data_IF_953075829232
#
_entry.id   IF_953075829232
#
_cell.length_a   1.000
_cell.length_b   1.000
_cell.length_c   1.000
_cell.angle_alpha   90.00
_cell.angle_beta   90.00
_cell.angle_gamma   90.00
#
_symmetry.space_group_name_H-M   'P 1'
#
loop_
_entity.id
_entity.type
_entity.pdbx_description
1 polymer ?
#
# COMPACT_ATOMS: atom_id res chain seq x y z
N UNK A 1 2.84 16.00 46.70
CA UNK A 1 1.67 15.57 45.90
C UNK A 1 2.47 15.71 44.67
N UNK A 2 2.28 14.29 43.91
CA UNK A 2 2.82 14.50 42.46
C UNK A 2 1.73 14.98 41.45
N UNK A 3 2.25 16.32 41.00
CA UNK A 3 1.54 16.69 40.18
C UNK A 3 1.34 16.23 38.55
N UNK A 4 0.26 16.07 37.91
CA UNK A 4 -0.46 15.37 36.79
C UNK A 4 -0.43 16.24 35.75
N UNK A 5 -0.38 15.61 34.27
CA UNK A 5 -0.96 16.69 33.73
C UNK A 5 -1.70 15.67 32.73
N UNK A 6 -2.49 16.72 31.99
CA UNK A 6 -3.45 16.03 31.24
C UNK A 6 -2.55 16.16 29.69
N UNK A 7 -2.26 15.08 28.65
CA UNK A 7 -1.75 15.31 27.40
C UNK A 7 -2.28 15.92 26.25
N UNK A 8 -4.04 16.12 26.27
CA UNK A 8 -4.76 16.75 25.44
C UNK A 8 -4.99 17.93 25.52
N UNK A 9 -5.49 18.39 26.85
CA UNK A 9 -5.99 19.78 27.54
C UNK A 9 -4.92 20.14 28.33
N UNK A 10 -3.64 19.72 28.71
CA UNK A 10 -2.82 20.44 29.44
C UNK A 10 -3.15 20.84 31.13
N UNK A 11 -4.50 20.40 31.20
CA UNK A 11 -4.90 20.84 32.87
C UNK A 11 -3.41 20.20 33.57
N UNK A 12 -3.19 20.64 34.41
CA UNK A 12 -2.41 20.25 35.61
C UNK A 12 -3.05 20.48 36.52
N UNK A 13 -2.95 19.27 37.41
CA UNK A 13 -3.61 18.96 38.86
C UNK A 13 -3.33 18.05 39.96
N UNK A 14 -3.62 17.93 40.98
CA UNK A 14 -3.28 16.77 42.25
C UNK A 14 -3.79 15.39 41.47
N UNK A 15 -3.19 14.22 41.88
CA UNK A 15 -3.47 13.02 41.34
C UNK A 15 -4.91 12.44 42.64
N UNK A 16 -5.78 13.28 42.94
CA UNK A 16 -6.38 12.70 43.47
C UNK A 16 -7.64 13.66 42.62
N UNK A 17 -7.38 14.27 42.03
CA UNK A 17 -8.37 15.16 40.87
C UNK A 17 -8.41 14.04 39.58
N UNK A 18 -7.42 13.32 38.98
CA UNK A 18 -7.54 12.38 38.01
C UNK A 18 -8.35 11.00 38.68
N UNK A 19 -9.10 10.16 37.18
CA UNK A 19 -9.12 8.75 37.36
C UNK A 19 -8.28 7.92 36.97
N UNK A 20 -7.71 7.44 38.15
CA UNK A 20 -6.79 6.55 37.61
C UNK A 20 -7.24 4.81 36.94
N UNK A 21 -6.57 4.48 36.06
CA UNK A 21 -6.42 3.45 35.35
C UNK A 21 -6.69 2.09 36.30
N UNK A 22 -7.23 1.89 37.36
CA UNK A 22 -7.50 0.52 38.15
C UNK A 22 -7.20 -0.49 38.10
N UNK A 23 -7.78 -0.71 36.14
CA UNK A 23 -7.66 -2.23 35.88
C UNK A 23 -6.67 -2.43 35.34
N UNK A 24 -5.89 -1.80 34.17
CA UNK A 24 -4.32 -1.80 34.03
C UNK A 24 -3.06 -1.35 34.43
N UNK A 25 -3.70 0.14 34.84
CA UNK A 25 -2.59 0.42 35.68
C UNK A 25 -1.61 1.23 34.87
N UNK A 26 -2.29 1.77 33.54
CA UNK A 26 -1.23 2.07 32.39
C UNK A 26 -1.59 3.68 32.63
N UNK A 27 -2.00 4.13 33.27
CA UNK A 27 -2.75 5.78 33.03
C UNK A 27 -4.03 6.19 34.05
N UNK A 28 -4.52 7.28 33.72
CA UNK A 28 -5.41 8.26 34.18
C UNK A 28 -6.03 9.19 33.31
N UNK A 29 -7.46 9.28 33.68
CA UNK A 29 -8.41 10.46 32.71
C UNK A 29 -8.40 11.21 33.50
N UNK A 30 -8.87 12.96 32.28
CA UNK A 30 -8.62 13.89 33.08
C UNK A 30 -10.10 14.53 33.10
N UNK A 31 -10.39 15.02 34.64
CA UNK A 31 -11.50 15.17 34.66
C UNK A 31 -12.40 16.60 34.14
N UNK A 32 -11.03 17.04 33.28
CA UNK A 32 -11.82 18.40 32.65
C UNK A 32 -12.41 17.87 30.70
N UNK A 33 -11.69 16.69 30.30
CA UNK A 33 -11.92 16.56 28.96
C UNK A 33 -12.00 14.72 28.31
N UNK A 34 -12.15 14.26 29.52
CA UNK A 34 -12.54 13.04 29.67
C UNK A 34 -11.09 11.94 28.55
N UNK A 35 -9.89 13.02 28.48
CA UNK A 35 -9.16 12.20 27.88
C UNK A 35 -8.22 11.21 28.39
N UNK A 36 -7.79 9.87 28.05
CA UNK A 36 -6.52 9.10 28.72
C UNK A 36 -5.20 9.95 28.54
N UNK A 37 -4.30 9.69 29.56
CA UNK A 37 -2.91 10.16 29.84
C UNK A 37 -1.93 8.91 30.33
N UNK A 38 -1.21 8.16 29.94
CA UNK A 38 0.01 7.42 30.78
C UNK A 38 0.40 8.13 31.49
N UNK A 39 0.60 7.13 32.63
CA UNK A 39 1.64 7.63 33.84
C UNK A 39 3.09 7.58 33.20
N UNK A 40 3.54 6.78 32.05
CA UNK A 40 4.41 6.75 31.95
C UNK A 40 4.64 7.91 30.69
N UNK A 41 5.24 8.96 30.35
CA UNK A 41 5.76 9.83 28.94
C UNK A 41 5.88 8.89 27.66
N UNK A 42 6.31 7.95 28.00
CA UNK A 42 7.21 6.97 27.15
C UNK A 42 6.18 6.34 26.62
N UNK A 43 5.12 5.83 26.97
CA UNK A 43 3.86 5.13 26.52
C UNK A 43 3.36 6.28 25.77
N UNK A 44 2.73 7.41 25.99
CA UNK A 44 2.23 8.17 25.31
C UNK A 44 3.02 8.94 23.48
N UNK A 45 4.26 8.81 24.39
CA UNK A 45 5.43 9.07 22.61
C UNK A 45 5.34 8.20 22.03
N UNK A 46 5.04 6.50 22.25
CA UNK A 46 5.14 5.16 21.71
C UNK A 46 3.65 5.10 20.80
N UNK A 47 3.11 5.95 21.04
CA UNK A 47 1.41 6.02 20.31
C UNK A 47 1.33 6.63 19.37
N UNK A 48 0.53 5.94 18.16
CA UNK A 48 0.74 6.60 16.74
C UNK A 48 -0.40 6.78 16.74
N UNK A 49 -0.52 7.78 16.12
CA UNK A 49 -2.14 7.76 15.34
C UNK A 49 -0.93 9.26 13.99
N UNK A 50 -1.34 8.70 12.95
CA UNK A 50 -0.49 9.57 12.00
C UNK A 50 -1.50 9.50 10.65
N UNK A 51 -2.05 10.80 10.60
CA UNK A 51 -2.89 10.84 8.66
C UNK A 51 -1.83 10.89 8.02
N UNK A 52 -1.79 10.42 6.65
CA UNK A 52 -1.10 10.36 5.52
C UNK A 52 -2.19 10.84 4.42
N UNK A 53 -2.08 12.37 4.07
CA UNK A 53 -2.16 12.68 2.45
C UNK A 53 -1.84 12.58 2.04
N UNK A 54 -2.43 12.17 0.85
CA UNK A 54 -1.54 12.28 -0.56
C UNK A 54 -1.81 12.73 -1.16
N UNK A 55 -0.61 13.37 -2.19
CA UNK A 55 -0.62 14.61 -2.72
C UNK A 55 0.16 14.82 -3.78
N UNK A 56 0.39 14.68 -4.86
CA UNK A 56 1.13 14.01 -6.07
C UNK A 56 2.04 15.97 -6.01
N UNK A 57 1.66 16.84 -5.61
CA UNK A 57 2.18 18.07 -6.42
C UNK A 57 3.08 18.90 -4.88
N UNK A 58 2.73 18.50 -3.74
CA UNK A 58 3.49 18.73 -2.80
C UNK A 58 3.77 17.88 -1.59
N UNK A 59 3.07 16.71 -1.66
CA UNK A 59 3.59 15.58 -1.11
C UNK A 59 5.29 15.46 -0.98
N UNK A 60 5.74 15.04 -0.17
CA UNK A 60 7.19 14.85 0.26
C UNK A 60 6.99 13.02 -0.07
N UNK A 61 8.31 12.89 -1.47
CA UNK A 61 8.92 11.78 -1.43
C UNK A 61 8.84 10.64 -0.20
N UNK A 62 8.06 9.66 -0.65
CA UNK A 62 8.41 8.83 -0.24
C UNK A 62 10.06 7.79 -0.06
N UNK A 63 10.88 7.79 0.84
CA UNK A 63 12.30 7.38 0.38
C UNK A 63 12.74 5.85 1.04
N UNK A 64 11.89 5.33 1.78
CA UNK A 64 12.50 4.13 2.43
C UNK A 64 12.96 3.01 1.45
N UNK A 65 13.92 2.53 1.85
CA UNK A 65 14.57 1.63 1.35
C UNK A 65 14.98 -0.03 1.23
N UNK A 66 13.41 -0.27 2.15
CA UNK A 66 13.26 -1.64 2.86
C UNK A 66 12.75 -2.41 1.66
N UNK A 67 13.45 -3.56 1.63
CA UNK A 67 13.15 -4.21 0.44
C UNK A 67 11.84 -5.11 0.79
N UNK A 68 10.82 -4.96 0.50
CA UNK A 68 9.60 -5.91 0.59
C UNK A 68 8.98 -6.39 -0.40
N UNK A 69 8.64 -7.52 -0.69
CA UNK A 69 7.82 -8.38 -1.53
C UNK A 69 6.96 -7.66 -2.24
N UNK A 70 7.32 -6.99 -3.67
CA UNK A 70 5.72 -6.46 -4.12
C UNK A 70 5.25 -7.23 -4.87
N UNK A 71 3.77 -6.95 -5.39
CA UNK A 71 2.73 -7.45 -6.15
C UNK A 71 2.25 -8.89 -5.25
N UNK A 72 2.16 -8.93 -3.67
CA UNK A 72 2.02 -9.98 -3.67
C UNK A 72 0.49 -10.44 -3.89
N UNK A 73 -0.30 -9.17 -3.70
CA UNK A 73 -1.69 -9.55 -3.70
C UNK A 73 -2.12 -9.75 -5.49
N UNK A 74 -3.28 -10.97 -5.73
CA UNK A 74 -3.58 -11.07 -6.56
C UNK A 74 -4.73 -9.95 -7.09
N UNK A 75 -5.29 -9.17 -6.84
CA UNK A 75 -5.67 -8.05 -7.53
C UNK A 75 -5.11 -7.04 -7.92
N UNK A 76 -5.60 -6.09 -8.33
CA UNK A 76 -5.55 -4.80 -8.81
C UNK A 76 -6.08 -3.72 -8.21
N UNK A 77 -5.87 -3.26 -7.18
CA UNK A 77 -6.76 -2.49 -6.34
C UNK A 77 -6.53 -0.90 -7.20
N UNK A 78 -7.18 0.14 -7.11
CA UNK A 78 -7.18 1.92 -7.01
C UNK A 78 -6.68 1.96 -6.06
N UNK A 79 -5.80 2.72 -5.52
CA UNK A 79 -5.34 3.01 -4.79
C UNK A 79 -3.66 2.48 -4.48
N UNK A 80 -3.92 1.06 -4.68
CA UNK A 80 -2.81 0.22 -4.69
C UNK A 80 -1.54 0.63 -4.28
N UNK A 81 -2.22 0.57 -2.65
CA UNK A 81 -0.77 0.54 -1.36
C UNK A 81 0.64 -0.49 -1.78
N UNK A 82 0.78 -1.08 -2.74
CA UNK A 82 2.10 -1.57 -2.57
C UNK A 82 3.34 -0.77 -2.48
N UNK A 83 3.51 -0.22 -3.17
CA UNK A 83 4.97 0.90 -3.07
C UNK A 83 4.19 1.50 -1.49
N UNK A 84 3.41 1.74 -1.13
CA UNK A 84 3.54 2.46 0.44
C UNK A 84 3.89 1.50 1.52
N UNK A 85 3.57 -0.03 1.40
CA UNK A 85 3.94 -0.94 2.22
C UNK A 85 5.41 -0.72 2.83
N UNK A 86 6.46 -0.36 2.50
CA UNK A 86 7.68 -0.23 3.31
C UNK A 86 7.70 1.27 4.09
N UNK A 87 7.05 1.59 3.70
CA UNK A 87 6.55 2.99 4.65
C UNK A 87 5.60 2.46 5.91
N UNK A 88 4.46 1.90 5.40
CA UNK A 88 3.81 1.20 6.74
C UNK A 88 4.89 0.33 7.62
N UNK A 89 5.53 -0.61 7.27
CA UNK A 89 6.63 -1.31 7.63
C UNK A 89 7.68 -0.43 8.23
N UNK A 90 7.88 0.77 8.18
CA UNK A 90 8.64 1.52 9.14
C UNK A 90 8.11 2.36 10.00
N UNK A 91 6.69 2.67 10.28
CA UNK A 91 5.63 3.22 11.45
C UNK A 91 5.24 1.92 11.93
N UNK A 92 5.67 0.41 11.91
CA UNK A 92 5.17 -0.09 12.49
C UNK A 92 5.96 -0.53 13.84
N UNK A 93 5.05 -0.32 15.39
CA UNK A 93 5.59 0.09 16.33
C UNK A 93 6.30 -0.92 16.98
N UNK A 94 7.65 -0.86 17.57
CA UNK A 94 8.27 -2.27 18.33
C UNK A 94 6.90 -2.78 19.00
N UNK A 95 7.22 -4.48 18.97
CA UNK A 95 6.12 -5.48 19.98
C UNK A 95 4.59 -5.30 19.08
N UNK A 96 4.77 -4.99 17.66
CA UNK A 96 2.95 -4.78 17.29
C UNK A 96 3.16 -6.62 16.89
N UNK A 97 2.35 -7.42 17.06
CA UNK A 97 1.99 -8.61 16.45
C UNK A 97 1.07 -8.62 15.78
N UNK A 98 -0.04 -7.90 15.67
CA UNK A 98 -1.01 -7.76 14.43
C UNK A 98 -1.16 -6.41 13.67
N UNK A 99 -1.64 -6.83 12.25
CA UNK A 99 -2.15 -5.75 11.54
C UNK A 99 -3.21 -6.09 10.98
N UNK A 100 -3.93 -5.16 11.14
CA UNK A 100 -5.46 -5.17 10.76
C UNK A 100 -5.72 -3.61 9.33
N UNK A 101 -6.06 -4.31 8.75
CA UNK A 101 -7.01 -3.88 7.25
C UNK A 101 -8.11 -3.60 7.22
N UNK A 102 -9.47 -2.80 8.14
CA UNK A 102 -10.55 -2.59 7.89
C UNK A 102 -11.20 -2.43 6.65
N UNK A 103 -10.26 -2.06 5.77
CA UNK A 103 -10.75 -1.85 4.19
C UNK A 103 -9.55 -1.68 3.26
N UNK A 104 -9.20 -3.79 3.23
CA UNK A 104 -8.15 -4.61 2.94
C UNK A 104 -8.20 -4.21 1.49
N UNK A 105 -9.36 -4.04 0.46
CA UNK A 105 -9.27 -3.72 -1.10
C UNK A 105 -8.33 -4.95 -1.22
N UNK A 106 -7.07 -5.12 -1.92
CA UNK A 106 -5.40 -5.36 -2.42
C UNK A 106 -5.26 -6.37 -1.28
N UNK A 107 -5.12 -6.01 0.31
CA UNK A 107 -4.29 -6.18 1.41
C UNK A 107 -3.11 -5.95 0.93
N UNK A 108 -2.40 -5.38 0.01
CA UNK A 108 -1.17 -4.94 -0.32
C UNK A 108 0.07 -4.62 0.66
N UNK A 109 -0.38 -4.37 1.79
CA UNK A 109 0.40 -3.73 2.87
C UNK A 109 0.24 -4.78 3.89
N UNK A 110 -0.34 -5.18 4.21
CA UNK A 110 -0.73 -6.11 5.53
C UNK A 110 -0.28 -7.60 4.61
N UNK A 111 -0.47 -8.00 3.47
CA UNK A 111 0.35 -9.36 3.33
C UNK A 111 1.80 -8.84 3.19
N UNK A 112 2.05 -8.52 2.26
CA UNK A 112 3.77 -7.76 2.25
C UNK A 112 4.59 -7.69 3.59
N UNK A 113 3.45 -7.17 4.51
CA UNK A 113 4.51 -6.85 6.13
C UNK A 113 4.21 -8.18 6.83
N UNK A 114 3.40 -8.93 6.86
CA UNK A 114 3.11 -10.39 7.00
C UNK A 114 4.31 -11.23 6.58
N UNK A 115 4.49 -11.40 5.17
CA UNK A 115 5.54 -12.29 4.46
C UNK A 115 6.60 -11.95 4.22
N UNK A 116 6.93 -10.86 5.09
CA UNK A 116 8.22 -10.03 5.65
C UNK A 116 8.67 -10.18 7.41
N UNK A 117 7.78 -11.27 8.01
CA UNK A 117 7.50 -11.37 9.45
C UNK A 117 7.66 -9.75 10.22
N UNK A 118 7.15 -8.84 9.80
CA UNK A 118 7.18 -7.84 10.43
C UNK A 118 6.47 -7.85 11.60
N UNK A 119 4.70 -8.57 11.56
CA UNK A 119 4.05 -9.12 11.94
C UNK A 119 3.43 -10.66 11.85
N UNK A 120 3.24 -11.31 13.27
CA UNK A 120 2.43 -12.77 13.35
C UNK A 120 1.55 -12.54 12.88
N UNK A 121 0.37 -11.89 12.52
CA UNK A 121 -0.92 -12.41 12.40
C UNK A 121 -1.39 -10.67 11.43
N UNK A 122 -2.46 -11.14 10.57
CA UNK A 122 -3.30 -10.17 9.85
C UNK A 122 -4.40 -10.24 9.84
N UNK A 123 -5.74 -9.39 9.82
CA UNK A 123 -7.16 -9.02 10.14
C UNK A 123 -7.49 -8.46 8.50
N UNK A 124 -7.86 -9.45 7.06
CA UNK A 124 -8.09 -8.72 6.76
C UNK A 124 -9.93 -8.40 5.99
N UNK A 125 -10.36 -7.34 6.55
CA UNK A 125 -11.91 -6.74 6.43
C UNK A 125 -12.03 -5.76 5.19
N UNK A 126 -13.27 -6.44 4.40
CA UNK A 126 -13.43 -5.51 3.19
C UNK A 126 -15.06 -5.73 3.39
N UNK A 127 -16.22 -4.63 2.98
CA UNK A 127 -17.10 -4.53 2.73
C UNK A 127 -18.11 -5.30 1.84
N UNK A 128 -16.92 -5.41 0.05
CA UNK A 128 -17.22 -5.86 -1.07
C UNK A 128 -17.79 -7.56 -1.15
N UNK A 129 -18.24 -7.89 -1.52
CA UNK A 129 -18.48 -9.22 -1.52
C UNK A 129 -17.31 -10.06 -2.13
N UNK A 130 -17.14 -9.66 -3.22
CA UNK A 130 -15.68 -10.00 -4.44
C UNK A 130 -14.39 -10.11 -3.33
N UNK A 131 -14.18 -9.05 -2.96
CA UNK A 131 -13.03 -9.32 -2.16
C UNK A 131 -12.87 -10.37 -1.19
N UNK A 132 -13.88 -10.06 -0.08
CA UNK A 132 -14.31 -11.12 0.90
C UNK A 132 -14.50 -12.64 0.48
N UNK A 133 -14.88 -13.07 -0.19
CA UNK A 133 -15.37 -14.13 -1.23
C UNK A 133 -14.13 -14.93 -1.98
N UNK A 134 -12.60 -14.04 -2.66
CA UNK A 134 -11.37 -13.76 -3.02
C UNK A 134 -10.82 -14.73 -2.00
N UNK A 135 -10.33 -13.90 -1.00
CA UNK A 135 -9.36 -14.12 -0.03
C UNK A 135 -9.98 -15.57 1.06
N UNK A 136 -11.29 -15.64 1.28
CA UNK A 136 -12.25 -16.84 1.93
C UNK A 136 -11.61 -17.70 1.33
N UNK A 137 -11.62 -17.89 0.01
CA UNK A 137 -11.29 -19.55 -0.73
C UNK A 137 -10.22 -19.65 -1.04
N UNK A 138 -9.26 -18.31 -1.07
CA UNK A 138 -8.08 -18.45 -1.10
C UNK A 138 -7.39 -19.21 -0.04
N UNK A 139 -7.55 -18.84 1.51
CA UNK A 139 -7.16 -19.33 3.15
C UNK A 139 -7.81 -21.41 3.24
N UNK A 140 -9.32 -20.96 2.50
CA UNK A 140 -9.84 -22.49 2.61
C UNK A 140 -9.49 -23.36 1.20
N UNK A 141 -9.73 -23.00 0.24
CA UNK A 141 -9.04 -23.80 -0.71
C UNK A 141 -8.90 -23.58 -2.28
N UNK A 142 -7.45 -22.82 -2.44
CA UNK A 142 -6.94 -22.08 -3.34
C UNK A 142 -7.26 -22.72 -4.67
N UNK A 143 -7.26 -24.18 -4.73
CA UNK A 143 -7.63 -25.11 -6.17
C UNK A 143 -8.46 -24.48 -7.22
N UNK A 144 -10.13 -24.14 -6.13
CA UNK A 144 -11.10 -23.89 -6.61
C UNK A 144 -10.69 -22.87 -7.52
N UNK A 145 -10.17 -21.91 -7.30
CA UNK A 145 -10.04 -20.40 -8.19
C UNK A 145 -8.57 -20.81 -8.95
N UNK A 146 -7.63 -21.51 -9.12
CA UNK A 146 -6.32 -22.22 -9.75
C UNK A 146 -6.53 -22.39 -10.59
N UNK A 147 -7.67 -23.70 -10.70
CA UNK A 147 -8.36 -24.48 -11.68
C UNK A 147 -8.82 -23.97 -12.78
N UNK A 148 -9.83 -22.76 -11.95
CA UNK A 148 -10.81 -21.80 -12.64
C UNK A 148 -9.97 -20.92 -13.39
N UNK A 149 -8.76 -20.21 -13.13
CA UNK A 149 -7.75 -19.24 -13.57
C UNK A 149 -7.17 -20.12 -14.80
N UNK A 150 -6.51 -21.29 -14.55
CA UNK A 150 -5.83 -22.11 -15.57
C UNK A 150 -6.37 -22.81 -17.00
N UNK A 151 -8.38 -22.76 -17.06
CA UNK A 151 -9.25 -22.97 -17.51
C UNK A 151 -10.10 -21.88 -18.02
N UNK A 152 -10.20 -20.61 -17.82
CA UNK A 152 -10.93 -19.88 -18.43
C UNK A 152 -9.37 -18.98 -19.12
N UNK A 153 -10.11 -18.97 -20.59
CA UNK A 153 -9.23 -17.71 -21.74
C UNK A 153 -9.85 -16.47 -21.33
N UNK A 154 -8.97 -15.40 -21.66
CA UNK A 154 -9.27 -14.20 -21.52
C UNK A 154 -10.31 -13.66 -22.70
N UNK A 155 -11.36 -13.26 -22.13
CA UNK A 155 -12.67 -12.83 -23.25
C UNK A 155 -13.11 -11.69 -23.08
N UNK A 156 -13.95 -11.00 -24.14
CA UNK A 156 -14.87 -9.68 -23.59
C UNK A 156 -16.19 -10.31 -23.28
N UNK A 157 -16.97 -11.39 -23.75
CA UNK A 157 -17.85 -11.60 -23.79
C UNK A 157 -18.11 -12.53 -21.99
N UNK A 158 -17.26 -13.20 -21.49
CA UNK A 158 -16.94 -13.71 -20.25
C UNK A 158 -17.00 -12.92 -19.18
N UNK A 159 -15.70 -11.74 -19.41
CA UNK A 159 -16.03 -10.55 -18.98
C UNK A 159 -17.22 -9.83 -18.48
N UNK A 160 -18.25 -9.69 -19.59
CA UNK A 160 -19.23 -8.87 -19.02
C UNK A 160 -20.05 -9.65 -18.70
N UNK A 161 -20.22 -10.97 -18.90
CA UNK A 161 -21.19 -12.16 -18.06
C UNK A 161 -20.80 -12.28 -16.74
N UNK A 162 -19.82 -12.08 -16.35
CA UNK A 162 -18.95 -12.31 -14.84
C UNK A 162 -18.94 -11.31 -14.39
N UNK A 163 -19.24 -10.03 -14.89
CA UNK A 163 -19.45 -8.76 -14.37
C UNK A 163 -20.79 -8.88 -13.55
N UNK A 164 -21.81 -8.92 -14.70
CA UNK A 164 -23.11 -8.47 -14.81
C UNK A 164 -23.49 -9.83 -13.58
N UNK A 165 -23.28 -10.82 -12.93
CA UNK A 165 -23.59 -11.83 -12.36
C UNK A 165 -23.45 -11.25 -10.92
N UNK A 166 -21.99 -10.56 -11.05
CA UNK A 166 -21.46 -10.44 -9.76
C UNK A 166 -22.32 -9.07 -8.65
N UNK A 167 -23.22 -8.09 -9.74
CA UNK A 167 -24.19 -7.44 -9.61
C UNK A 167 -25.94 -7.75 -9.23
N UNK A 168 -26.16 -9.06 -10.42
CA UNK A 168 -27.40 -9.42 -10.32
C UNK A 168 -27.77 -11.10 -9.64
N UNK A 169 -26.38 -12.10 -9.18
CA UNK A 169 -26.65 -13.17 -8.66
C UNK A 169 -26.19 -13.12 -6.90
N UNK A 170 -27.33 -12.94 -6.58
CA UNK A 170 -27.17 -13.24 -4.76
C UNK A 170 -26.57 -14.67 -4.62
N UNK A 171 -26.85 -15.80 -5.31
CA UNK A 171 -26.54 -16.66 -4.44
C UNK A 171 -24.81 -17.52 -5.53
N UNK A 172 -24.31 -16.80 -5.15
CA UNK A 172 -22.81 -17.09 -5.83
C UNK A 172 -22.39 -17.78 -4.63
N UNK A 173 -21.63 -18.88 -5.08
CA UNK A 173 -20.29 -19.52 -3.78
C UNK A 173 -19.51 -18.44 -3.45
N UNK A 174 -18.43 -18.49 -2.65
CA UNK A 174 -17.48 -17.91 -2.34
C UNK A 174 -16.16 -17.84 -3.45
N UNK A 175 -16.35 -19.58 -3.71
CA UNK A 175 -15.27 -19.82 -5.04
C UNK A 175 -15.51 -18.94 -5.69
N UNK A 176 -17.00 -19.20 -6.58
CA UNK A 176 -17.40 -18.71 -7.64
C UNK A 176 -17.22 -17.14 -8.06
N UNK A 177 -17.65 -16.61 -6.49
CA UNK A 177 -18.16 -14.70 -6.47
C UNK A 177 -16.09 -14.41 -6.59
N UNK A 178 -15.19 -15.03 -6.12
CA UNK A 178 -14.07 -14.32 -5.48
C UNK A 178 -13.16 -14.75 -7.25
N UNK A 179 -13.44 -16.03 -7.90
CA UNK A 179 -13.22 -15.82 -9.39
C UNK A 179 -13.46 -15.25 -10.05
N UNK A 180 -14.77 -14.85 -10.03
CA UNK A 180 -15.17 -13.87 -11.09
C UNK A 180 -14.82 -12.23 -10.58
N UNK A 181 -15.04 -12.28 -9.63
CA UNK A 181 -14.37 -10.97 -9.27
C UNK A 181 -12.71 -10.76 -9.29
N UNK A 182 -12.02 -11.57 -9.63
CA UNK A 182 -10.65 -11.92 -9.52
C UNK A 182 -10.30 -11.64 -11.31
N UNK A 183 -11.32 -12.46 -12.02
CA UNK A 183 -10.66 -12.77 -13.20
C UNK A 183 -11.52 -10.99 -14.26
N UNK A 184 -12.63 -10.38 -13.74
CA UNK A 184 -13.21 -8.96 -13.74
C UNK A 184 -12.19 -7.82 -13.30
N UNK A 185 -11.33 -8.15 -12.28
CA UNK A 185 -10.35 -7.25 -11.53
C UNK A 185 -9.17 -7.34 -12.21
N UNK A 186 -8.59 -8.16 -13.19
CA UNK A 186 -7.39 -8.36 -13.48
C UNK A 186 -7.78 -7.42 -15.37
N UNK A 187 -8.84 -8.16 -15.60
CA UNK A 187 -8.87 -7.74 -16.92
C UNK A 187 -9.53 -5.72 -17.60
N UNK A 188 -10.30 -5.67 -16.11
CA UNK A 188 -10.72 -4.00 -16.13
C UNK A 188 -9.40 -3.20 -16.17
N UNK A 189 -9.44 -1.96 -17.00
CA UNK A 189 -8.65 -0.67 -16.61
C UNK A 189 -8.45 -0.36 -15.36
N UNK A 190 -7.36 -0.39 -14.50
CA UNK A 190 -6.95 0.01 -12.81
C UNK A 190 -7.40 -0.99 -12.33
N UNK A 191 -7.80 -2.29 -12.65
CA UNK A 191 -8.45 -3.23 -12.01
C UNK A 191 -9.88 -2.34 -10.91
N UNK A 192 -10.66 -1.88 -11.98
CA UNK A 192 -11.72 -1.04 -11.52
C UNK A 192 -12.92 -1.69 -11.91
N UNK A 193 -13.59 -2.74 -11.12
CA UNK A 193 -14.79 -3.21 -11.37
C UNK A 193 -16.02 -2.71 -12.56
N UNK A 194 -16.21 -1.71 -12.16
CA UNK A 194 -17.10 -0.48 -12.52
C UNK A 194 -16.74 0.09 -14.43
N UNK A 195 -15.03 -0.64 -14.04
CA UNK A 195 -14.35 -0.02 -15.41
C UNK A 195 -14.50 -0.65 -16.73
N UNK A 196 -14.25 -0.65 -17.80
CA UNK A 196 -14.21 -1.30 -19.17
C UNK A 196 -13.06 -1.86 -19.07
N UNK A 197 -12.99 -3.53 -19.81
CA UNK A 197 -12.10 -3.78 -20.38
C UNK A 197 -10.84 -3.40 -20.79
N UNK A 198 -9.80 -3.79 -20.70
CA UNK A 198 -8.63 -3.07 -21.06
C UNK A 198 -8.66 -3.81 -22.53
N UNK A 199 -7.84 -2.61 -23.06
CA UNK A 199 -7.13 -2.90 -24.92
C UNK A 199 -6.95 -4.13 -24.77
N UNK A 200 -5.59 -4.68 -24.98
CA UNK A 200 -5.12 -5.82 -24.54
C UNK A 200 -5.16 -6.56 -23.03
N UNK A 201 -6.21 -7.24 -23.29
CA UNK A 201 -6.85 -8.56 -21.78
C UNK A 201 -5.48 -9.20 -21.97
N UNK A 202 -4.78 -9.85 -22.61
CA UNK A 202 -3.88 -11.01 -22.09
C UNK A 202 -2.23 -10.19 -21.60
N UNK A 203 -2.13 -9.40 -21.53
CA UNK A 203 -1.08 -8.61 -20.79
C UNK A 203 -1.40 -8.69 -19.68
N UNK A 204 -2.95 -8.90 -18.58
CA UNK A 204 -3.16 -8.01 -17.70
C UNK A 204 -3.77 -9.81 -16.97
N UNK A 205 -4.21 -10.76 -17.63
CA UNK A 205 -4.58 -12.06 -17.44
C UNK A 205 -3.15 -12.67 -17.21
N UNK A 206 -2.75 -13.27 -16.33
CA UNK A 206 -1.47 -14.62 -16.49
C UNK A 206 -2.02 -15.74 -14.97
N UNK A 207 -2.19 -16.45 -15.49
CA UNK A 207 -3.16 -17.48 -14.68
C UNK A 207 -2.02 -17.86 -13.72
N UNK A 208 -0.78 -18.67 -14.14
CA UNK A 208 0.69 -19.03 -13.52
C UNK A 208 1.37 -17.56 -12.50
N UNK A 209 0.92 -16.70 -13.04
CA UNK A 209 1.73 -15.88 -11.81
C UNK A 209 0.16 -15.54 -11.02
N UNK A 210 -0.61 -15.43 -10.98
CA UNK A 210 -1.83 -15.41 -10.40
C UNK A 210 -1.84 -16.54 -9.50
N UNK A 211 -1.94 -18.12 -10.04
CA UNK A 211 -1.93 -19.18 -9.13
C UNK A 211 -0.64 -19.47 -7.93
N UNK A 212 0.78 -18.35 -8.34
CA UNK A 212 1.82 -18.56 -7.51
C UNK A 212 1.48 -17.32 -6.52
N UNK A 213 0.80 -16.28 -6.76
CA UNK A 213 0.91 -15.52 -5.86
C UNK A 213 -0.54 -15.91 -4.56
N UNK A 214 -1.70 -16.64 -5.15
CA UNK A 214 -2.33 -17.44 -4.41
C UNK A 214 -1.62 -18.60 -3.56
N UNK A 215 -1.29 -19.26 -3.81
CA UNK A 215 -0.52 -20.42 -3.38
C UNK A 215 0.36 -19.95 -2.00
N UNK A 216 1.00 -18.76 -2.25
CA UNK A 216 1.77 -18.16 -1.71
C UNK A 216 1.44 -17.62 -0.29
N UNK A 217 -0.44 -16.78 -0.24
CA UNK A 217 -1.23 -16.35 0.36
C UNK A 217 -1.53 -17.54 1.37
N UNK A 218 -2.14 -18.86 0.32
CA UNK A 218 -2.39 -20.19 1.45
C UNK A 218 -1.41 -20.61 1.96
N UNK A 219 0.08 -20.61 1.83
CA UNK A 219 0.95 -20.65 2.83
C UNK A 219 0.89 -19.52 3.94
N UNK A 220 0.35 -18.99 4.20
CA UNK A 220 -0.07 -18.11 5.66
C UNK A 220 -1.25 -17.85 6.13
N UNK A 221 -1.72 -18.58 5.46
CA UNK A 221 -3.74 -19.21 6.08
C UNK A 221 -3.57 -18.88 7.69
N UNK A 222 -2.58 -19.55 8.43
CA UNK A 222 -3.24 -19.88 9.92
C UNK A 222 -2.55 -18.82 10.40
N UNK A 223 -2.44 -17.32 9.69
CA UNK A 223 -1.90 -16.38 9.90
C UNK A 223 -2.49 -15.25 9.98
N UNK A 224 -3.40 -15.29 9.16
CA UNK A 224 -4.60 -14.83 8.19
C UNK A 224 -5.76 -14.54 8.47
N UNK A 225 -6.61 -13.77 9.01
CA UNK A 225 -8.16 -13.60 9.54
C UNK A 225 -8.97 -13.17 7.97
N UNK A 226 -10.09 -13.37 7.54
CA UNK A 226 -10.83 -12.39 6.58
C UNK A 226 -11.94 -12.08 7.00
N UNK A 227 -12.80 -11.21 6.95
CA UNK A 227 -14.09 -10.72 7.52
C UNK A 227 -14.98 -9.74 6.56
N UNK A 228 -15.84 -9.66 6.75
CA UNK A 228 -17.25 -9.11 5.55
C UNK A 228 -18.19 -8.16 6.52
N UNK A 229 -17.23 -7.42 7.50
CA UNK A 229 -18.13 -6.75 8.65
C UNK A 229 -18.40 -5.34 8.14
N UNK A 230 -18.88 -4.33 8.99
CA UNK A 230 -18.67 -2.74 8.93
C UNK A 230 -16.90 -2.46 9.77
N UNK A 231 -16.36 -1.94 8.91
CA UNK A 231 -15.61 -1.13 9.03
C UNK A 231 -15.54 -0.68 10.40
N UNK A 232 -16.32 0.25 10.89
CA UNK A 232 -16.30 0.75 12.38
C UNK A 232 -16.32 -0.07 13.41
N UNK A 233 -17.03 -0.95 13.12
CA UNK A 233 -16.95 -2.03 14.00
C UNK A 233 -16.02 -3.26 14.50
N UNK A 234 -15.11 -2.89 13.07
CA UNK A 234 -14.05 -3.98 13.39
C UNK A 234 -13.02 -2.89 13.92
N UNK A 235 -12.88 -1.42 13.96
CA UNK A 235 -11.72 -0.48 14.20
C UNK A 235 -12.18 -0.78 15.54
N UNK A 236 -12.96 -0.27 15.69
CA UNK A 236 -13.27 -0.23 17.84
C UNK A 236 -12.74 -1.76 18.02
N UNK A 237 -13.39 -2.86 17.26
CA UNK A 237 -13.11 -4.31 18.20
C UNK A 237 -11.52 -4.02 18.16
N UNK A 238 -10.91 -4.21 16.84
CA UNK A 238 -9.13 -4.07 17.69
C UNK A 238 -8.39 -3.06 17.85
N UNK A 239 -8.99 -2.22 18.21
CA UNK A 239 -8.53 -0.95 18.99
C UNK A 239 -8.65 -1.60 20.21
N UNK A 240 -9.48 -2.29 21.16
CA UNK A 240 -9.60 -2.54 22.30
C UNK A 240 -8.06 -3.78 22.69
N UNK A 241 -7.29 -4.21 21.60
CA UNK A 241 -6.41 -5.34 21.56
C UNK A 241 -4.71 -4.39 22.50
N UNK A 242 -4.59 -3.49 22.46
CA UNK A 242 -3.82 -2.71 22.79
C UNK A 242 -2.51 -2.10 21.86
N UNK A 243 -1.39 -2.06 22.29
CA UNK A 243 -0.76 -1.40 21.31
C UNK A 243 0.75 -2.69 21.19
N UNK A 244 -0.02 -3.75 21.07
CA UNK A 244 0.43 -5.24 19.80
C UNK A 244 -0.33 -4.71 18.32
N UNK A 245 -1.52 -4.15 19.00
CA UNK A 245 -2.23 -3.79 17.11
C UNK A 245 -2.05 -2.71 16.78
N UNK A 246 -1.43 -2.79 15.54
CA UNK A 246 -1.81 -1.63 14.13
C UNK A 246 -2.71 -1.73 13.63
N UNK A 247 -3.93 -0.54 13.39
CA UNK A 247 -4.97 -0.49 12.51
C UNK A 247 -4.26 0.48 11.07
N UNK A 248 -4.08 0.09 9.85
CA UNK A 248 -4.06 0.27 8.70
C UNK A 248 -4.81 0.71 7.77
N UNK A 249 -5.76 1.86 8.11
CA UNK A 249 -7.08 2.06 7.80
C UNK A 249 -7.05 3.24 6.45
N UNK A 250 -7.25 2.41 5.09
CA UNK A 250 -7.30 3.06 3.80
C UNK A 250 -8.97 3.23 3.18
N UNK A 251 -9.48 4.18 3.98
CA UNK A 251 -11.08 4.28 3.41
C UNK A 251 -11.16 4.56 2.14
N UNK A 252 -12.66 4.42 1.33
CA UNK A 252 -12.62 5.17 0.30
C UNK A 252 -12.07 6.78 0.19
N UNK A 253 -12.00 7.00 -0.85
CA UNK A 253 -11.01 8.49 -0.71
C UNK A 253 -12.44 9.50 -1.33
N UNK A 254 -12.03 10.67 -0.47
CA UNK A 254 -13.07 11.98 -0.68
C UNK A 254 -13.11 12.50 -2.24
N UNK A 255 -12.26 12.32 -2.58
CA UNK A 255 -12.38 13.46 -4.17
C UNK A 255 -12.15 12.04 -4.89
N UNK A 256 -11.82 11.19 -4.93
CA UNK A 256 -11.56 9.98 -6.09
C UNK A 256 -12.58 9.25 -5.54
N UNK A 257 -13.24 9.09 -4.45
CA UNK A 257 -14.02 8.06 -4.44
C UNK A 257 -15.29 7.67 -5.14
N UNK A 258 -16.02 8.22 -5.65
CA UNK A 258 -16.94 8.22 -6.37
C UNK A 258 -16.76 7.64 -8.08
N UNK A 259 -15.20 7.55 -8.22
CA UNK A 259 -14.59 6.96 -9.55
C UNK A 259 -14.21 5.63 -9.23
N UNK A 260 -14.09 5.53 -8.19
CA UNK A 260 -12.95 4.21 -7.69
C UNK A 260 -13.43 2.98 -7.28
N UNK A 261 -14.69 3.60 -6.48
CA UNK A 261 -15.68 2.00 -5.64
C UNK A 261 -16.68 2.60 -5.92
N UNK A 262 -17.59 0.99 -6.17
CA UNK A 262 -18.69 0.81 -5.94
C UNK A 262 -19.63 1.56 -5.43
N UNK A 263 -18.87 1.31 -4.66
CA UNK A 263 -19.71 2.32 -2.79
C UNK A 263 -18.32 3.21 -2.44
N UNK A 264 -19.28 4.56 -2.81
CA UNK A 264 -18.34 5.84 -2.21
C UNK A 264 -18.58 5.92 -0.50
N UNK A 265 -18.14 6.16 0.19
CA UNK A 265 -18.37 7.24 1.27
C UNK A 265 -19.26 8.24 1.35
N UNK A 266 -20.10 8.73 1.47
CA UNK A 266 -20.60 9.99 1.66
C UNK A 266 -19.52 11.18 2.78
N UNK A 267 -19.52 12.29 2.98
CA UNK A 267 -19.31 12.91 4.15
C UNK A 267 -19.91 12.61 5.35
N UNK A 268 -20.57 12.23 5.21
CA UNK A 268 -21.54 11.37 6.86
C UNK A 268 -20.55 10.14 7.05
N UNK A 269 -20.06 9.26 6.46
CA UNK A 269 -19.30 8.19 6.72
C UNK A 269 -17.87 8.57 6.83
N UNK A 270 -17.19 10.04 6.38
CA UNK A 270 -16.17 10.40 6.88
C UNK A 270 -15.72 10.82 7.91
N UNK A 271 -17.07 11.82 8.23
CA UNK A 271 -17.08 11.97 9.59
C UNK A 271 -17.52 11.30 10.77
N UNK A 272 -17.97 10.08 10.50
CA UNK A 272 -18.83 8.73 11.31
C UNK A 272 -16.90 8.09 11.55
N UNK A 273 -16.38 8.18 10.97
CA UNK A 273 -15.22 7.64 10.64
C UNK A 273 -13.46 8.41 11.32
N UNK A 274 -13.91 9.38 11.30
CA UNK A 274 -13.07 10.63 11.88
C UNK A 274 -13.39 10.66 13.53
N UNK A 275 -14.99 10.77 13.50
CA UNK A 275 -15.16 10.45 14.94
C UNK A 275 -14.64 9.78 15.59
N UNK A 276 -14.93 8.34 15.63
CA UNK A 276 -14.70 7.21 16.16
C UNK A 276 -13.39 7.11 16.05
N UNK A 277 -12.20 7.43 15.55
CA UNK A 277 -10.73 6.85 15.35
C UNK A 277 -10.14 8.47 16.32
N UNK A 278 -10.45 9.52 16.24
CA UNK A 278 -10.79 10.71 17.35
C UNK A 278 -10.87 10.27 18.65
N UNK A 279 -11.89 9.96 18.93
CA UNK A 279 -12.75 9.56 20.45
C UNK A 279 -11.83 8.28 20.95
N UNK A 280 -12.03 7.17 20.15
CA UNK A 280 -10.93 6.38 20.91
C UNK A 280 -9.40 6.37 21.07
N UNK A 281 -8.84 7.65 19.81
CA UNK A 281 -7.49 7.92 20.35
C UNK A 281 -7.13 8.38 21.81
N UNK A 282 -8.20 9.14 21.65
CA UNK A 282 -8.16 11.01 22.99
C UNK A 282 -8.69 9.80 24.32
N UNK A 283 -9.59 9.00 24.33
CA UNK A 283 -10.21 9.02 25.85
C UNK A 283 -9.73 6.87 26.13
N UNK A 284 -8.90 6.55 24.94
CA UNK A 284 -8.75 5.16 25.22
C UNK A 284 -7.52 4.67 25.11
N UNK A 285 -6.61 4.00 26.13
CA UNK A 285 -5.34 3.07 25.67
C UNK A 285 -5.59 2.00 24.86
N UNK A 286 -4.97 2.00 22.94
CA UNK A 286 -5.33 1.05 22.44
C UNK A 286 -4.33 0.91 21.35
N UNK A 287 -4.41 0.74 20.27
CA UNK A 287 -3.82 0.10 19.11
C UNK A 287 -3.55 1.65 18.82
N UNK A 288 -2.37 1.42 17.91
CA UNK A 288 -1.55 2.38 16.98
C UNK A 288 -2.78 2.43 15.57
N UNK A 289 -2.32 3.51 15.16
CA UNK A 289 -2.93 3.97 14.15
C UNK A 289 -2.71 4.71 12.85
N UNK A 290 -2.91 4.20 11.51
CA UNK A 290 -2.53 4.98 10.36
C UNK A 290 -3.17 5.16 9.26
N UNK A 291 -3.64 5.87 8.67
CA UNK A 291 -4.94 6.52 7.95
C UNK A 291 -4.30 7.17 6.95
N UNK A 292 -4.65 6.60 5.77
CA UNK A 292 -4.44 7.29 4.45
C UNK A 292 -5.78 7.78 3.90
N UNK A 293 -5.60 8.93 3.41
CA UNK A 293 -6.55 10.08 2.43
C UNK A 293 -6.17 10.84 1.11
N UNK A 294 -7.13 11.09 0.21
CA UNK A 294 -6.58 12.10 -0.38
C UNK A 294 -6.37 13.21 -0.26
N UNK A 295 -5.74 14.01 -0.38
CA UNK A 295 -4.74 15.33 0.33
C UNK A 295 -6.41 16.52 0.13
N UNK A 296 -7.29 16.92 0.82
CA UNK A 296 -8.48 17.78 1.35
C UNK A 296 -8.73 18.06 2.07
N UNK A 297 -8.92 19.81 2.05
CA UNK A 297 -9.55 20.26 3.45
C UNK A 297 -10.50 19.84 4.04
N UNK A 298 -11.38 19.57 3.45
CA UNK A 298 -12.64 18.78 4.17
C UNK A 298 -11.91 17.79 5.17
N UNK A 299 -10.96 16.65 4.59
CA UNK A 299 -10.70 15.66 5.60
C UNK A 299 -9.82 16.20 6.74
N UNK A 300 -9.03 16.93 6.00
CA UNK A 300 -7.67 17.93 7.28
C UNK A 300 -8.70 18.35 8.20
N UNK A 301 -9.68 19.16 7.89
CA UNK A 301 -10.78 19.94 9.14
C UNK A 301 -11.20 18.52 9.99
N UNK A 302 -11.59 17.22 9.91
CA UNK A 302 -12.28 16.01 10.47
C UNK A 302 -11.17 15.57 11.22
N UNK A 303 -9.79 16.08 11.45
CA UNK A 303 -8.82 15.19 12.14
C UNK A 303 -8.03 16.38 12.81
N UNK A 304 -8.13 16.38 14.11
CA UNK A 304 -7.59 17.25 15.09
C UNK A 304 -6.43 16.64 15.57
N UNK A 305 -6.31 15.54 16.21
CA UNK A 305 -4.94 14.81 16.83
C UNK A 305 -4.22 14.22 16.27
N UNK A 306 -4.11 13.39 14.75
CA UNK A 306 -3.30 12.49 14.09
C UNK A 306 -2.13 13.44 13.68
N UNK A 307 -1.01 13.16 14.45
CA UNK A 307 -0.10 13.61 13.55
C UNK A 307 -0.05 13.39 11.72
N UNK A 308 0.09 14.92 11.33
CA UNK A 308 -0.66 15.00 9.98
C UNK A 308 0.52 14.78 8.78
N UNK A 309 1.30 14.10 8.15
CA UNK A 309 2.13 14.14 7.49
C UNK A 309 1.30 14.52 5.50
N UNK A 310 1.75 15.06 4.70
CA UNK A 310 1.34 14.91 3.51
C UNK A 310 2.28 14.09 2.44
N UNK A 311 2.14 13.46 1.84
CA UNK A 311 3.15 12.08 1.30
C UNK A 311 3.06 12.35 -0.22
N UNK A 312 3.95 11.85 -1.16
CA UNK A 312 3.55 12.23 -2.77
C UNK A 312 3.33 10.46 -2.81
N UNK A 313 2.08 10.78 -3.48
CA UNK A 313 1.58 8.97 -3.58
C UNK A 313 1.95 8.18 -5.07
N UNK A 314 3.04 6.91 -4.81
CA UNK A 314 3.95 6.23 -5.78
C UNK A 314 2.85 5.81 -7.19
N UNK A 315 1.94 6.28 -7.05
CA UNK A 315 0.99 5.85 -8.04
C UNK A 315 1.74 5.39 -9.79
N UNK A 316 2.16 3.58 -10.61
CA UNK A 316 2.34 4.06 -11.46
C UNK A 316 1.57 4.65 -12.64
N UNK A 317 0.78 5.13 -13.05
CA UNK A 317 -0.08 5.88 -13.43
C UNK A 317 0.18 7.44 -13.46
N UNK A 318 0.12 8.32 -12.26
CA UNK A 318 0.53 9.39 -11.93
C UNK A 318 2.34 10.01 -12.21
N UNK A 319 3.14 9.17 -12.31
CA UNK A 319 4.36 9.01 -12.42
C UNK A 319 4.53 8.93 -13.90
N UNK A 320 3.26 8.65 -14.93
CA UNK A 320 3.74 8.54 -16.27
C UNK A 320 3.40 10.10 -16.70
N UNK A 321 1.89 10.80 -16.15
CA UNK A 321 2.04 11.79 -16.48
C UNK A 321 2.78 13.21 -15.86
N UNK A 322 3.05 13.19 -14.54
CA UNK A 322 4.16 14.17 -14.27
C UNK A 322 5.46 13.75 -14.47
N UNK A 323 6.14 12.36 -15.24
CA UNK A 323 6.95 12.50 -15.93
C UNK A 323 6.84 13.03 -16.87
N UNK A 324 5.82 13.12 -17.88
CA UNK A 324 5.79 13.85 -19.40
C UNK A 324 5.43 15.47 -18.87
N UNK A 325 4.83 15.74 -17.73
CA UNK A 325 5.18 17.30 -17.78
C UNK A 325 6.59 17.73 -17.16
N UNK A 326 7.15 16.98 -16.71
CA UNK A 326 8.83 17.00 -16.30
C UNK A 326 9.14 16.98 -17.20
N UNK A 327 9.24 15.67 -18.24
CA UNK A 327 9.98 15.19 -19.28
C UNK A 327 9.83 16.89 -20.06
N UNK A 328 8.67 17.19 -20.19
CA UNK A 328 8.33 18.42 -21.50
C UNK A 328 9.03 19.56 -20.46
N UNK A 329 8.92 19.73 -19.61
CA UNK A 329 10.25 20.67 -19.25
C UNK A 329 11.49 20.57 -18.78
N UNK A 330 12.60 19.05 -19.14
CA UNK A 330 13.51 19.25 -18.87
C UNK A 330 14.06 19.06 -20.29
N UNK A 331 13.31 18.93 -21.74
CA UNK A 331 13.26 18.69 -22.81
C UNK A 331 13.89 20.45 -23.05
N UNK A 332 12.94 21.62 -22.33
CA UNK A 332 13.53 22.30 -22.45
C UNK A 332 14.48 23.52 -21.96
N UNK A 333 15.58 22.60 -21.17
CA UNK A 333 16.72 23.04 -20.52
C UNK A 333 17.27 21.77 -20.63
N UNK A 334 18.67 22.00 -21.56
CA UNK A 334 19.93 21.99 -21.60
C UNK A 334 20.12 20.25 -22.00
N UNK A 335 20.51 20.12 -23.31
CA UNK A 335 21.98 19.64 -23.82
C UNK A 335 22.42 18.53 -22.89
N UNK A 336 22.51 17.21 -22.98
CA UNK A 336 23.36 16.03 -23.25
C UNK A 336 22.26 14.48 -23.39
N UNK A 337 21.82 14.62 -24.52
CA UNK A 337 21.71 13.15 -24.82
C UNK A 337 23.30 12.53 -25.85
N UNK A 338 23.80 11.68 -25.29
CA UNK A 338 24.87 10.88 -24.85
C UNK A 338 25.01 9.48 -24.87
N UNK A 339 24.01 8.49 -25.12
CA UNK A 339 24.58 7.23 -26.17
C UNK A 339 23.55 6.15 -26.19
N UNK A 340 23.46 6.92 -27.81
CA UNK A 340 22.42 6.36 -28.49
C UNK A 340 23.38 4.89 -29.67
N UNK A 341 24.25 5.13 -29.11
CA UNK A 341 25.59 3.98 -30.04
C UNK A 341 24.86 2.70 -30.16
N UNK A 342 24.15 2.04 -30.93
CA UNK A 342 24.07 1.15 -31.31
C UNK A 342 24.89 -0.44 -30.94
N UNK A 343 26.12 0.25 -30.83
CA UNK A 343 27.24 -0.51 -31.06
C UNK A 343 28.72 0.34 -30.21
N UNK A 344 29.17 -0.04 -28.96
CA UNK A 344 29.82 0.66 -28.16
C UNK A 344 31.21 -0.24 -28.68
N UNK A 345 32.13 0.67 -29.03
CA UNK A 345 33.87 0.19 -28.80
C UNK A 345 34.14 0.96 -27.94
N UNK A 346 35.69 -0.04 -27.59
CA UNK A 346 36.80 0.98 -26.83
C UNK A 346 36.87 2.36 -27.10
N UNK A 347 37.21 2.89 -25.84
CA UNK A 347 37.17 4.80 -26.50
C UNK A 347 36.35 5.19 -26.31
N UNK A 348 34.66 4.51 -26.40
CA UNK A 348 33.69 5.13 -25.81
C UNK A 348 33.35 5.74 -24.68
N UNK A 349 33.10 6.77 -24.30
CA UNK A 349 32.75 7.50 -23.02
C UNK A 349 31.50 7.15 -23.02
N UNK A 350 30.83 6.62 -21.03
CA UNK A 350 29.81 6.60 -20.82
C UNK A 350 29.32 6.84 -19.83
N UNK A 351 28.12 7.13 -19.55
CA UNK A 351 27.76 8.10 -18.24
C UNK A 351 26.47 7.54 -17.66
N UNK A 352 26.68 7.15 -15.89
CA UNK A 352 25.64 6.62 -15.42
C UNK A 352 25.52 6.78 -14.33
N UNK A 353 24.26 7.38 -14.08
CA UNK A 353 24.19 7.80 -12.77
C UNK A 353 24.74 8.52 -12.05
N UNK A 354 25.61 9.58 -12.58
CA UNK A 354 26.74 10.59 -12.37
C UNK A 354 28.15 9.46 -12.59
N UNK A 355 28.11 8.57 -12.46
CA UNK A 355 29.38 7.96 -13.21
C UNK A 355 29.80 8.41 -14.16
N UNK A 356 30.86 8.82 -14.91
CA UNK A 356 31.63 8.54 -15.90
C UNK A 356 32.60 7.90 -16.24
N UNK A 357 32.65 6.72 -17.36
CA UNK A 357 34.04 5.78 -17.47
C UNK A 357 34.24 5.60 -19.02
N UNK A 358 35.25 5.73 -18.93
CA UNK A 358 35.53 5.40 -20.75
C UNK A 358 35.88 3.74 -21.26
N UNK A 359 35.29 2.98 -21.62
CA UNK A 359 35.91 1.62 -22.21
C UNK A 359 36.72 1.59 -22.77
N UNK A 360 38.00 0.85 -21.61
CA UNK A 360 39.32 0.18 -22.37
C UNK A 360 39.18 -1.05 -23.11
N UNK A 361 38.68 -2.17 -22.45
CA UNK A 361 37.88 -3.45 -23.02
C UNK A 361 37.11 -3.67 -22.98
N UNK A 362 36.01 -3.96 -24.02
CA UNK A 362 34.47 -4.97 -23.92
C UNK A 362 34.85 -6.90 -23.49
N UNK A 363 34.26 -6.89 -22.52
CA UNK A 363 34.06 -8.19 -22.25
C UNK A 363 32.94 -8.65 -22.97
N UNK A 364 31.92 -8.39 -22.89
CA UNK A 364 30.24 -8.88 -23.30
C UNK A 364 29.25 -7.94 -23.40
N UNK A 365 28.56 -7.89 -24.40
CA UNK A 365 27.99 -6.88 -25.32
C UNK A 365 26.64 -7.78 -25.41
N UNK A 366 25.20 -7.20 -24.88
CA UNK A 366 23.78 -8.49 -25.31
C UNK A 366 22.88 -7.48 -26.26
N UNK A 367 22.30 -7.07 -26.58
CA UNK A 367 21.23 -6.50 -26.82
C UNK A 367 20.09 -7.50 -26.56
N UNK A 368 18.26 -6.55 -25.77
CA UNK A 368 17.39 -7.31 -25.95
C UNK A 368 16.05 -6.28 -26.52
N UNK A 369 16.02 -7.18 -27.54
CA UNK A 369 15.33 -6.19 -28.04
C UNK A 369 15.18 -5.15 -28.88
N UNK A 370 14.02 -4.03 -29.31
CA UNK A 370 14.21 -2.90 -29.26
C UNK A 370 13.95 -2.25 -27.94
N UNK A 371 14.68 -2.79 -26.89
CA UNK A 371 14.34 -2.46 -25.45
C UNK A 371 15.53 -1.54 -24.86
N UNK A 372 16.47 -1.87 -25.21
CA UNK A 372 18.13 -1.95 -24.63
C UNK A 372 19.25 -2.73 -24.56
N UNK A 373 20.24 -2.16 -24.24
CA UNK A 373 20.94 -3.14 -24.20
C UNK A 373 22.10 -3.52 -22.57
N UNK A 374 22.79 -4.76 -22.65
CA UNK A 374 23.95 -4.95 -21.72
C UNK A 374 25.59 -4.66 -21.89
N UNK A 375 26.40 -4.14 -21.34
CA UNK A 375 27.67 -4.17 -21.74
C UNK A 375 28.15 -4.50 -20.28
N UNK A 376 29.57 -5.43 -20.12
CA UNK A 376 30.29 -5.59 -19.39
C UNK A 376 31.71 -5.25 -20.03
N UNK A 377 32.54 -4.06 -19.48
CA UNK A 377 33.74 -3.68 -19.84
C UNK A 377 34.66 -3.73 -18.78
N UNK A 378 36.49 -3.71 -18.70
CA UNK A 378 36.96 -2.91 -18.16
C UNK A 378 37.21 -1.57 -18.57
N UNK A 379 37.50 -0.20 -17.44
CA UNK A 379 37.41 0.41 -17.87
C UNK A 379 39.13 1.22 -17.94
N UNK A 380 39.45 2.45 -18.14
CA UNK A 380 40.63 2.95 -18.74
C UNK A 380 41.61 3.18 -17.27
N UNK A 381 40.97 2.99 -16.24
CA UNK A 381 41.36 3.02 -14.84
C UNK A 381 41.45 1.39 -14.47
N UNK A 382 41.53 0.41 -15.15
CA UNK A 382 41.26 -1.07 -14.90
C UNK A 382 39.92 -1.47 -14.07
N UNK A 383 39.21 -0.82 -13.74
CA UNK A 383 38.12 -1.58 -13.19
C UNK A 383 36.71 -2.40 -13.87
N UNK A 384 36.27 -3.70 -13.64
CA UNK A 384 35.81 -3.71 -13.74
C UNK A 384 34.12 -3.61 -13.93
N UNK A 385 32.93 -2.88 -15.04
CA UNK A 385 31.72 -2.66 -14.69
C UNK A 385 30.79 -3.43 -16.14
N UNK A 386 29.82 -3.78 -15.23
CA UNK A 386 28.92 -4.04 -15.44
C UNK A 386 27.37 -3.01 -16.41
N UNK A 387 26.84 -2.79 -17.01
CA UNK A 387 26.13 -1.45 -17.40
C UNK A 387 25.08 -1.91 -18.14
N UNK A 388 23.68 -1.65 -17.82
CA UNK A 388 22.19 -2.69 -18.07
C UNK A 388 21.67 -0.99 -18.85
N UNK A 389 21.68 -1.20 -20.07
CA UNK A 389 20.71 0.44 -20.62
C UNK A 389 19.75 0.16 -21.18
N UNK A 390 18.61 0.67 -20.86
CA UNK A 390 17.37 0.77 -21.97
C UNK A 390 17.45 2.38 -23.21
N UNK A 391 17.36 1.64 -24.17
CA UNK A 391 16.99 2.81 -25.46
C UNK A 391 16.55 4.43 -24.75
N UNK A 392 15.44 4.06 -24.40
CA UNK A 392 14.80 5.79 -23.99
C UNK A 392 15.74 5.86 -22.17
N UNK A 393 17.08 5.67 -22.07
CA UNK A 393 17.99 5.87 -21.06
C UNK A 393 17.45 5.72 -19.68
N UNK A 394 16.53 4.39 -19.49
CA UNK A 394 15.44 4.66 -18.18
C UNK A 394 16.10 3.47 -17.47
N UNK A 395 17.22 3.00 -17.26
CA UNK A 395 17.44 1.58 -16.51
C UNK A 395 18.96 2.21 -16.32
N UNK A 396 19.83 2.11 -15.29
CA UNK A 396 21.30 1.63 -15.33
C UNK A 396 21.67 0.99 -13.96
N UNK A 397 22.24 -0.14 -14.16
CA UNK A 397 22.68 -0.92 -13.00
C UNK A 397 23.97 -0.55 -13.35
N UNK A 398 24.97 -0.16 -12.91
CA UNK A 398 25.95 0.07 -12.44
C UNK A 398 26.29 -1.10 -11.34
N UNK A 399 27.20 -2.54 -11.73
CA UNK A 399 27.93 -2.86 -10.57
C UNK A 399 29.32 -2.67 -10.97
N UNK A 400 29.89 -2.49 -9.54
CA UNK A 400 31.38 -2.20 -9.42
C UNK A 400 31.67 -3.34 -8.77
N UNK A 401 32.69 -4.48 -9.67
CA UNK A 401 33.52 -5.05 -8.85
C UNK A 401 34.90 -4.92 -8.71
#
# INVERSE_FOLDING_TARGET
MRKMQCRICGYEGSAEGFEEDTRNHLGFWCPYCDSFSYTLDEHDQRRQFLLWLEDVKIGTPLTDKRIMKQNVSPLRYPGGKTKLAPYVAAKIPHGTNRLVEPFCGGASVSLACLMAGLVEKIRLNDMEPGVFSLFRTILTDPEQIISRLQNTKADRETYFAYRKSLFEEASLSDAERGFRYLYCNRLAFSGILLGNPTGDLKSRYNPKTLAARIRQIYSFRDQIEVTQNDALSVIEEEYWRGEETLLFIDPPYYKQGPKLYPKAFSLEDHQNLAFLVEDLYKNVPGANMIITYDNADAIQNLYALPKTEIIKPVYSCVTQKIRKEEEQMIINNKATRECDRRNLEPGDKIVCQGIEATIAEIKYQEYWEDEGFIVEFTDTNGIYRSWKQALDGRYVTAYTG
#
